data_IF_126111553700
#
_entry.id   IF_126111553700
#
_cell.length_a   1.000
_cell.length_b   1.000
_cell.length_c   1.000
_cell.angle_alpha   90.00
_cell.angle_beta   90.00
_cell.angle_gamma   90.00
#
_symmetry.space_group_name_H-M   'P 1'
#
loop_
_entity.id
_entity.type
_entity.pdbx_description
1 polymer ?
#
# COMPACT_ATOMS: atom_id res chain seq x y z
N UNK A 1 -3.98 7.89 0.43
CA UNK A 1 -5.00 8.27 -0.93
C UNK A 1 -5.85 7.67 -1.13
N UNK A 2 -5.61 5.92 -0.94
CA UNK A 2 -6.48 5.36 -1.94
C UNK A 2 -7.67 5.40 -1.25
N UNK A 3 -7.95 5.26 -0.51
CA UNK A 3 -9.31 5.16 0.08
C UNK A 3 -9.83 7.01 -0.16
N UNK A 4 -9.28 7.94 -0.31
CA UNK A 4 -9.97 9.13 -0.65
C UNK A 4 -10.09 8.74 -2.34
N UNK A 5 -9.08 8.44 -2.92
CA UNK A 5 -9.63 8.11 -4.43
C UNK A 5 -10.81 7.38 -4.62
N UNK A 6 -10.83 6.49 -3.49
CA UNK A 6 -12.16 5.45 -3.96
C UNK A 6 -13.21 6.31 -3.18
N UNK A 7 -13.40 7.31 -2.36
CA UNK A 7 -14.61 8.13 -2.28
C UNK A 7 -14.66 9.38 -3.29
N UNK A 8 -13.69 9.48 -4.20
CA UNK A 8 -14.20 10.61 -5.38
C UNK A 8 -14.59 9.27 -6.29
N UNK A 9 -14.21 8.43 -6.30
CA UNK A 9 -14.84 7.29 -7.24
C UNK A 9 -15.97 7.14 -6.94
N UNK A 10 -16.48 7.10 -6.10
CA UNK A 10 -18.12 6.25 -5.68
C UNK A 10 -18.77 7.85 -5.32
N UNK A 11 -18.11 9.27 -5.54
CA UNK A 11 -19.05 10.17 -5.37
C UNK A 11 -19.22 10.29 -7.26
N UNK A 12 -18.32 10.35 -7.78
CA UNK A 12 -18.48 10.46 -9.26
C UNK A 12 -19.18 9.32 -10.35
N UNK A 13 -20.01 8.37 -9.06
CA UNK A 13 -20.47 6.89 -9.77
C UNK A 13 -19.55 5.73 -9.99
N UNK A 14 -18.37 5.71 -10.28
CA UNK A 14 -17.44 4.97 -11.09
C UNK A 14 -16.90 4.10 -10.51
N UNK A 15 -17.95 3.72 -9.33
CA UNK A 15 -17.83 1.89 -8.46
C UNK A 15 -17.14 1.95 -7.65
N UNK A 16 -16.66 3.38 -6.57
CA UNK A 16 -15.54 3.27 -5.61
C UNK A 16 -16.01 2.37 -4.48
N UNK A 17 -14.71 1.60 -3.93
CA UNK A 17 -15.43 0.63 -2.59
C UNK A 17 -14.35 1.28 -1.42
N UNK A 18 -15.16 0.37 -0.55
CA UNK A 18 -14.63 0.90 0.96
C UNK A 18 -13.95 -0.12 1.34
N UNK A 19 -13.14 -0.31 0.99
CA UNK A 19 -12.34 -1.60 1.36
C UNK A 19 -10.90 -1.43 1.14
N UNK A 20 -9.61 -2.13 1.52
CA UNK A 20 -8.36 -1.41 1.45
C UNK A 20 -7.97 -2.72 -0.31
N UNK A 21 -8.50 -3.65 -0.41
CA UNK A 21 -8.12 -4.85 -0.78
C UNK A 21 -7.44 -4.16 -2.55
N UNK A 22 -7.77 -3.58 -3.15
CA UNK A 22 -7.00 -2.62 -4.25
C UNK A 22 -5.96 -2.14 -3.71
N UNK A 23 -5.90 -1.79 -2.50
CA UNK A 23 -4.43 -0.91 -1.81
C UNK A 23 -3.62 -2.44 -1.96
N UNK A 24 -3.94 -3.69 -1.43
CA UNK A 24 -3.09 -4.85 -1.13
C UNK A 24 -2.76 -5.15 -2.42
N UNK A 25 -3.58 -5.32 -3.57
CA UNK A 25 -3.04 -5.26 -5.32
C UNK A 25 -1.99 -4.12 -5.39
N UNK A 26 -2.22 -3.06 -5.37
CA UNK A 26 -1.37 -2.34 -6.11
C UNK A 26 0.53 -2.24 -4.77
N UNK A 27 0.23 -3.28 -4.13
CA UNK A 27 1.60 -3.19 -3.48
C UNK A 27 1.62 -4.94 -3.75
N UNK A 28 1.22 -5.45 -3.85
CA UNK A 28 1.45 -6.45 -4.79
C UNK A 28 2.03 -6.43 -5.85
N UNK A 29 1.77 -5.47 -6.72
CA UNK A 29 2.18 -4.97 -8.35
C UNK A 29 3.88 -4.73 -8.00
N UNK A 30 3.64 -3.90 -7.12
CA UNK A 30 4.77 -3.01 -6.30
C UNK A 30 5.77 -4.29 -6.15
N UNK A 31 6.36 -5.30 -5.73
CA UNK A 31 6.99 -6.25 -5.08
C UNK A 31 7.58 -6.83 -6.51
N UNK A 32 6.39 -7.11 -7.59
CA UNK A 32 6.69 -7.40 -8.98
C UNK A 32 7.82 -6.45 -9.27
N UNK A 33 7.59 -5.19 -9.53
CA UNK A 33 8.11 -4.01 -10.25
C UNK A 33 9.80 -3.88 -9.44
N UNK A 34 9.32 -4.18 -7.95
CA UNK A 34 10.89 -3.75 -7.48
C UNK A 34 12.18 -5.26 -7.45
N UNK A 35 11.10 -6.36 -7.41
CA UNK A 35 12.12 -7.45 -7.63
C UNK A 35 12.26 -7.32 -9.62
N UNK A 36 11.89 -6.84 -10.49
CA UNK A 36 12.52 -6.88 -11.87
C UNK A 36 13.31 -5.77 -12.08
N UNK A 37 13.27 -4.24 -11.36
CA UNK A 37 14.23 -3.82 -10.94
C UNK A 37 15.48 -3.82 -10.97
N UNK A 38 15.19 -4.72 -9.40
CA UNK A 38 16.69 -5.29 -8.35
C UNK A 38 17.48 -6.08 -9.41
N UNK A 39 16.50 -7.21 -10.66
CA UNK A 39 17.39 -7.72 -10.93
C UNK A 39 17.78 -6.87 -12.71
N UNK A 40 17.08 -5.84 -13.02
CA UNK A 40 18.17 -5.20 -14.00
C UNK A 40 19.17 -4.07 -13.77
N UNK A 41 19.20 -4.07 -12.49
CA UNK A 41 20.26 -2.86 -11.95
C UNK A 41 21.38 -4.09 -11.56
N UNK A 42 20.90 -5.41 -11.42
CA UNK A 42 22.03 -6.40 -11.11
C UNK A 42 22.97 -6.51 -12.00
N UNK A 43 22.33 -6.73 -13.44
CA UNK A 43 23.12 -6.96 -15.11
C UNK A 43 23.66 -5.84 -15.14
N UNK A 44 23.54 -4.40 -14.85
CA UNK A 44 24.12 -3.52 -15.23
C UNK A 44 24.88 -2.96 -13.96
N UNK A 45 24.87 -3.10 -13.08
CA UNK A 45 25.54 -2.51 -12.40
C UNK A 45 26.38 -3.46 -11.18
N UNK A 46 27.93 -3.49 -10.45
CA UNK A 46 28.41 -4.07 -9.47
C UNK A 46 28.14 -3.25 -8.35
N UNK A 47 27.21 -1.96 -8.22
CA UNK A 47 27.42 -1.59 -6.71
C UNK A 47 25.75 -2.31 -5.77
N UNK A 48 26.68 -2.95 -5.36
CA UNK A 48 25.29 -3.71 -3.84
C UNK A 48 24.87 -3.04 -3.28
N UNK A 49 25.09 -1.64 -2.88
CA UNK A 49 24.37 -0.61 -2.53
C UNK A 49 22.77 -0.07 -2.92
N UNK A 50 22.85 -0.28 -4.02
CA UNK A 50 21.37 0.28 -4.90
C UNK A 50 20.95 -1.18 -4.53
N UNK A 51 21.25 -2.24 -4.98
CA UNK A 51 20.65 -3.63 -4.45
C UNK A 51 19.75 -3.60 -3.43
N UNK A 52 21.40 -3.75 -1.97
CA UNK A 52 20.15 -3.92 -0.79
C UNK A 52 19.46 -2.62 -0.65
N UNK A 53 19.54 -1.24 -1.02
CA UNK A 53 17.94 0.09 -0.60
C UNK A 53 16.65 -1.01 -1.23
N UNK A 54 16.70 -1.80 -2.57
CA UNK A 54 15.76 -2.13 -3.52
C UNK A 54 15.02 -3.34 -2.46
N UNK A 55 16.11 -4.17 -1.94
CA UNK A 55 15.44 -5.22 -1.31
C UNK A 55 14.86 -4.80 -0.10
N UNK A 56 15.08 -3.59 0.62
CA UNK A 56 14.44 -3.28 1.90
C UNK A 56 13.37 -3.34 1.27
N UNK A 57 13.21 -2.19 0.50
CA UNK A 57 12.01 -1.24 -0.21
C UNK A 57 11.08 -2.50 -0.75
N UNK A 58 11.76 -3.78 -0.99
CA UNK A 58 11.04 -5.03 -1.34
C UNK A 58 10.33 -5.39 -0.35
N UNK A 59 10.91 -5.56 0.85
CA UNK A 59 9.87 -6.06 2.07
C UNK A 59 9.21 -5.33 2.39
N UNK A 60 9.55 -3.92 2.83
CA UNK A 60 8.35 -3.43 3.07
C UNK A 60 6.95 -2.89 2.09
N UNK A 61 7.04 -3.04 0.88
CA UNK A 61 5.85 -3.46 0.03
C UNK A 61 5.24 -4.51 0.22
N UNK A 62 5.92 -5.63 0.57
CA UNK A 62 5.90 -7.40 0.60
C UNK A 62 4.53 -7.38 2.11
N UNK A 63 5.10 -6.76 3.00
CA UNK A 63 4.47 -7.01 3.97
C UNK A 63 3.01 -6.43 4.38
N UNK A 64 2.84 -5.29 3.64
CA UNK A 64 1.55 -4.04 3.71
C UNK A 64 0.29 -4.86 3.43
N UNK A 65 0.14 -6.04 2.11
CA UNK A 65 -1.14 -7.00 2.16
C UNK A 65 -1.59 -7.79 3.26
N UNK A 66 -0.40 -8.11 4.54
CA UNK A 66 -1.03 -9.06 5.37
C UNK A 66 -1.11 -8.13 6.92
N UNK A 67 -0.43 -6.53 6.86
CA UNK A 67 -0.88 -5.45 8.36
C UNK A 67 -1.16 -4.17 8.08
N UNK A 68 -1.57 -4.71 6.99
CA UNK A 68 -3.02 -3.20 6.62
C UNK A 68 -4.07 -3.16 7.10
N UNK A 69 -4.98 -4.32 7.44
CA UNK A 69 -6.13 -4.23 8.41
C UNK A 69 -5.93 -4.11 9.88
N UNK A 70 -4.60 -4.63 10.32
CA UNK A 70 -4.29 -4.72 11.72
C UNK A 70 -4.26 -3.53 11.88
N UNK A 71 -3.16 -2.49 10.93
CA UNK A 71 -3.05 -1.34 11.41
C UNK A 71 -4.34 -0.04 11.18
N UNK A 72 -5.56 -0.69 10.60
CA UNK A 72 -6.30 0.53 10.58
C UNK A 72 -6.97 -0.12 11.59
N UNK A 73 -7.42 -1.09 12.07
CA UNK A 73 -7.82 -1.30 13.91
C UNK A 73 -7.30 -0.82 14.98
N UNK A 74 -5.98 -0.34 14.71
CA UNK A 74 -4.84 -0.05 15.44
C UNK A 74 -5.32 1.32 15.80
N UNK A 75 -5.79 2.39 14.35
CA UNK A 75 -6.00 3.53 14.93
C UNK A 75 -7.65 3.93 15.14
N UNK A 76 -8.52 2.75 14.75
CA UNK A 76 -9.82 2.87 15.47
C UNK A 76 -10.67 3.66 16.30
N UNK A 77 -9.50 3.61 17.67
CA UNK A 77 -10.13 4.14 18.67
C UNK A 77 -9.53 6.06 18.56
N UNK A 78 -8.89 6.06 17.77
CA UNK A 78 -8.82 7.98 17.28
C UNK A 78 -9.91 8.36 16.88
N UNK A 79 -11.21 7.55 16.06
CA UNK A 79 -11.50 8.17 15.77
C UNK A 79 -13.39 7.81 15.98
N UNK A 80 -12.79 7.40 17.30
CA UNK A 80 -14.58 7.16 18.45
C UNK A 80 -15.00 8.76 18.50
N UNK A 81 -14.36 9.82 18.74
CA UNK A 81 -14.89 11.37 19.02
C UNK A 81 -16.19 11.15 17.82
N UNK A 82 -16.14 11.27 16.62
CA UNK A 82 -16.70 11.03 15.32
C UNK A 82 -18.19 9.72 15.39
N UNK A 83 -18.25 8.73 16.08
CA UNK A 83 -18.98 7.95 16.45
C UNK A 83 -20.01 8.48 17.22
N UNK A 84 -19.24 9.50 18.22
CA UNK A 84 -20.74 10.17 18.90
C UNK A 84 -21.45 11.43 18.72
N UNK A 85 -20.69 11.56 17.88
CA UNK A 85 -21.10 13.10 16.64
C UNK A 85 -21.70 13.32 15.50
N UNK A 86 -22.58 12.14 15.34
CA UNK A 86 -22.76 11.80 14.16
C UNK A 86 -24.32 11.04 14.50
N UNK A 87 -25.09 11.25 15.90
CA UNK A 87 -26.90 11.15 15.73
C UNK A 87 -27.11 12.71 16.28
#
# INVERSE_FOLDING_TARGET
MYLLAQYFQKKSGEGGEWSVDGLKIIYQDLHVVNMAISTRIRSALLAESSINALVILDARANMIPFVIEDYLDEIKLLFDAYKTNLI
#
